data_IF_519623042689
#
_entry.id   IF_519623042689
#
_cell.length_a   1.000
_cell.length_b   1.000
_cell.length_c   1.000
_cell.angle_alpha   90.00
_cell.angle_beta   90.00
_cell.angle_gamma   90.00
#
_symmetry.space_group_name_H-M   'P 1'
#
loop_
_entity.id
_entity.type
_entity.pdbx_description
1 polymer ?
#
# COMPACT_ATOMS: atom_id res chain seq x y z
N UNK A 1 -20.74 7.80 20.89
CA UNK A 1 -19.44 7.35 21.67
C UNK A 1 -18.82 8.28 21.10
N UNK A 2 -17.10 8.66 22.00
CA UNK A 2 -16.29 9.68 21.89
C UNK A 2 -15.55 9.16 20.58
N UNK A 3 -15.13 9.77 19.68
CA UNK A 3 -14.22 9.22 18.55
C UNK A 3 -12.47 9.86 18.98
N UNK A 4 -12.03 9.13 18.95
CA UNK A 4 -10.45 9.58 19.64
C UNK A 4 -9.92 9.56 18.42
N UNK A 5 -9.03 10.52 17.94
CA UNK A 5 -8.10 11.11 17.06
C UNK A 5 -6.52 10.60 17.14
N UNK A 6 -5.82 9.62 16.81
CA UNK A 6 -4.69 9.36 16.99
C UNK A 6 -3.66 10.04 16.52
N UNK A 7 -2.27 10.09 17.48
CA UNK A 7 -1.21 11.37 16.58
C UNK A 7 -0.94 10.82 15.84
N UNK A 8 -0.50 11.88 14.83
CA UNK A 8 0.22 11.72 13.51
C UNK A 8 2.17 11.19 13.97
N UNK A 9 1.90 10.29 13.03
CA UNK A 9 3.08 9.37 13.46
C UNK A 9 4.42 9.58 12.95
N UNK A 10 4.03 10.54 11.74
CA UNK A 10 5.21 10.46 10.45
C UNK A 10 5.57 11.89 10.44
N UNK A 11 5.26 12.91 11.30
CA UNK A 11 5.18 14.41 11.59
C UNK A 11 3.82 15.63 10.53
N UNK A 12 3.45 14.62 9.28
CA UNK A 12 2.39 15.25 8.63
C UNK A 12 1.11 13.98 8.13
N UNK A 13 0.36 14.87 7.33
CA UNK A 13 -0.34 13.62 6.52
C UNK A 13 0.04 13.20 5.04
N UNK A 14 -0.17 12.14 4.90
CA UNK A 14 0.29 11.65 3.16
C UNK A 14 -1.06 12.04 2.54
N UNK A 15 -0.62 11.87 1.40
CA UNK A 15 -1.88 11.19 1.27
C UNK A 15 -1.97 9.76 0.03
N UNK A 16 -2.90 9.84 -0.90
CA UNK A 16 -3.29 8.40 -1.22
C UNK A 16 -2.48 8.57 -2.79
N UNK A 17 -2.31 9.60 -3.58
CA UNK A 17 -1.26 9.33 -4.71
C UNK A 17 0.27 9.63 -4.68
N UNK A 18 0.45 10.15 -3.18
CA UNK A 18 1.99 9.77 -2.66
C UNK A 18 2.12 8.36 -2.36
N UNK A 19 1.21 7.51 -1.99
CA UNK A 19 1.79 6.47 -1.38
C UNK A 19 1.37 5.30 -3.07
N UNK A 20 0.52 5.73 -3.87
CA UNK A 20 0.54 4.88 -5.22
C UNK A 20 1.80 5.43 -5.89
N UNK A 21 2.37 6.40 -5.70
CA UNK A 21 3.75 6.70 -6.69
C UNK A 21 4.72 6.19 -6.06
N UNK A 22 5.03 5.87 -4.65
CA UNK A 22 5.70 4.89 -4.04
C UNK A 22 5.64 3.48 -3.99
N UNK A 23 4.45 3.31 -4.42
CA UNK A 23 4.46 1.69 -4.25
C UNK A 23 4.64 1.50 -5.66
N UNK A 24 4.07 2.58 -6.64
CA UNK A 24 4.50 1.70 -7.97
C UNK A 24 5.97 2.10 -8.37
N UNK A 25 6.85 2.91 -8.26
CA UNK A 25 8.26 3.14 -7.66
C UNK A 25 8.52 1.81 -7.49
N UNK A 26 8.57 1.36 -6.35
CA UNK A 26 8.91 -0.08 -5.15
C UNK A 26 8.74 -1.29 -6.18
N UNK A 27 7.71 -1.46 -6.80
CA UNK A 27 7.11 -3.05 -7.44
C UNK A 27 7.63 -3.59 -8.33
N UNK A 28 7.67 -1.78 -9.69
CA UNK A 28 8.60 -1.79 -10.94
C UNK A 28 9.71 -2.38 -10.96
N UNK A 29 10.40 -1.84 -9.57
CA UNK A 29 12.04 -2.43 -9.62
C UNK A 29 12.04 -3.84 -8.74
N UNK A 30 11.31 -4.02 -7.57
CA UNK A 30 11.32 -5.80 -7.53
C UNK A 30 10.69 -6.64 -8.13
N UNK A 31 9.69 -6.48 -8.99
CA UNK A 31 9.00 -7.51 -9.56
C UNK A 31 9.74 -8.13 -10.27
N UNK A 32 10.51 -7.77 -11.68
CA UNK A 32 11.04 -7.94 -12.58
C UNK A 32 12.22 -9.05 -11.74
N UNK A 33 12.95 -8.74 -10.98
CA UNK A 33 14.06 -9.66 -10.21
C UNK A 33 13.28 -10.77 -8.95
N UNK A 34 12.31 -10.37 -8.71
CA UNK A 34 11.47 -12.07 -8.29
C UNK A 34 10.90 -12.65 -9.21
N UNK A 35 10.53 -12.15 -10.26
CA UNK A 35 10.15 -13.25 -11.52
C UNK A 35 11.49 -13.84 -11.94
N UNK A 36 12.72 -12.89 -12.21
CA UNK A 36 13.61 -13.59 -12.88
C UNK A 36 14.26 -14.77 -11.97
N UNK A 37 14.55 -14.99 -10.61
CA UNK A 37 14.40 -16.05 -9.42
C UNK A 37 13.99 -16.69 -9.40
N UNK A 38 12.29 -16.72 -9.76
CA UNK A 38 11.08 -17.88 -9.53
C UNK A 38 10.46 -17.40 -8.09
N UNK A 39 11.10 -16.48 -7.66
CA UNK A 39 10.15 -15.88 -6.52
C UNK A 39 9.12 -15.33 -6.58
N UNK A 40 7.72 -15.56 -5.87
CA UNK A 40 6.58 -14.89 -5.64
C UNK A 40 6.43 -13.68 -4.59
N UNK A 41 5.78 -13.11 -4.96
CA UNK A 41 5.69 -11.72 -3.80
C UNK A 41 4.09 -11.35 -3.38
N UNK A 42 4.08 -11.68 -2.11
CA UNK A 42 3.14 -11.79 -1.17
C UNK A 42 3.12 -10.49 -0.79
N UNK A 43 1.29 -9.73 -1.11
CA UNK A 43 1.22 -8.58 -0.02
C UNK A 43 0.20 -8.61 0.75
N UNK A 44 0.58 -9.01 2.47
CA UNK A 44 -0.15 -8.94 3.12
C UNK A 44 -1.30 -7.45 3.36
N UNK A 45 -2.52 -7.82 3.59
CA UNK A 45 -3.33 -6.72 3.67
C UNK A 45 -2.88 -5.49 4.86
N UNK A 46 -3.23 -4.31 4.86
CA UNK A 46 -3.46 -3.67 5.91
C UNK A 46 -4.25 -3.99 7.31
N UNK A 47 -3.38 -4.15 8.18
CA UNK A 47 -4.37 -4.27 9.72
C UNK A 47 -4.23 -3.07 10.56
N UNK A 48 -5.23 -2.76 11.07
CA UNK A 48 -6.73 -2.92 10.33
C UNK A 48 -7.21 -2.27 9.16
N UNK A 49 -7.98 -2.96 8.11
CA UNK A 49 -7.55 -2.52 6.50
C UNK A 49 -8.69 -1.35 6.63
N UNK A 50 -8.82 -0.62 7.46
CA UNK A 50 -9.84 0.61 7.78
C UNK A 50 -9.40 1.88 8.00
N UNK A 51 -9.77 2.79 8.04
CA UNK A 51 -9.29 4.24 7.99
C UNK A 51 -7.34 4.69 8.03
N UNK A 52 -7.30 5.61 7.32
CA UNK A 52 -5.91 6.45 7.54
C UNK A 52 -5.70 6.28 9.27
N UNK A 53 -4.57 6.03 9.44
CA UNK A 53 -4.16 5.67 10.65
C UNK A 53 -2.77 6.52 11.25
N UNK A 54 -2.27 7.36 11.82
CA UNK A 54 -1.17 7.94 11.76
C UNK A 54 -0.99 9.13 10.78
N UNK A 55 -1.78 9.43 10.59
CA UNK A 55 -1.56 10.18 9.58
C UNK A 55 -1.22 9.62 7.40
N UNK A 56 -1.59 8.19 7.89
CA UNK A 56 -1.24 7.47 6.80
C UNK A 56 -2.53 7.26 6.19
N UNK A 57 -3.08 6.79 4.75
CA UNK A 57 -3.81 6.40 4.08
C UNK A 57 -3.60 4.68 4.04
N UNK A 58 -4.67 4.44 3.46
CA UNK A 58 -5.02 2.70 3.74
C UNK A 58 -5.44 2.46 2.54
N UNK A 59 -5.31 3.07 1.19
CA UNK A 59 -5.99 2.89 -0.20
C UNK A 59 -5.73 1.35 -0.64
N UNK A 60 -4.58 1.24 -0.71
CA UNK A 60 -3.64 0.20 -1.35
C UNK A 60 -4.04 -1.19 -0.76
N UNK A 61 -3.92 -1.63 -0.12
CA UNK A 61 -4.36 -2.88 0.87
C UNK A 61 -5.20 -3.12 2.03
N UNK A 62 -5.99 -2.19 2.10
CA UNK A 62 -7.00 -1.99 2.66
C UNK A 62 -8.64 -2.41 1.97
N UNK A 63 -9.22 -2.71 0.92
CA UNK A 63 -10.29 -2.72 0.03
C UNK A 63 -9.66 -3.98 -1.11
N UNK A 64 -10.71 -4.35 -2.15
CA UNK A 64 -10.55 -5.53 -3.64
C UNK A 64 -9.92 -4.54 -4.25
N UNK A 65 -10.39 -2.52 -4.31
CA UNK A 65 -10.04 -2.25 -5.59
C UNK A 65 -8.34 -1.72 -5.38
N UNK A 66 -8.27 -1.56 -4.42
CA UNK A 66 -6.72 -1.05 -4.02
C UNK A 66 -5.81 -2.37 -4.47
N UNK A 67 -6.45 -3.61 -3.89
CA UNK A 67 -5.60 -4.80 -4.58
C UNK A 67 -5.80 -4.80 -5.91
N UNK A 68 -6.70 -4.85 -6.76
CA UNK A 68 -6.70 -4.71 -8.10
C UNK A 68 -5.90 -3.82 -9.05
N UNK A 69 -5.71 -2.60 -8.20
CA UNK A 69 -4.66 -1.45 -8.69
C UNK A 69 -3.46 -2.01 -8.40
N UNK A 70 -3.35 -2.45 -7.65
CA UNK A 70 -1.80 -3.01 -7.22
C UNK A 70 -0.87 -4.15 -7.80
N UNK A 71 -1.82 -5.32 -7.83
CA UNK A 71 -1.82 -6.30 -9.03
C UNK A 71 -1.44 -5.55 -10.55
N UNK A 72 -2.30 -4.54 -11.18
CA UNK A 72 -2.46 -4.00 -12.30
C UNK A 72 -1.41 -3.28 -12.87
N UNK A 73 -0.61 -2.52 -11.58
CA UNK A 73 0.84 -1.59 -11.63
C UNK A 73 1.72 -2.37 -11.60
N UNK A 74 2.29 -3.68 -10.79
CA UNK A 74 3.23 -5.44 -10.32
C UNK A 74 3.05 -5.41 -11.71
N UNK A 75 2.04 -6.08 -12.73
CA UNK A 75 2.32 -6.47 -13.58
C UNK A 75 3.08 -7.63 -14.12
N UNK A 76 2.93 -8.74 -13.21
CA UNK A 76 3.97 -9.92 -12.80
C UNK A 76 3.11 -11.06 -12.55
N UNK A 77 3.44 -12.16 -13.07
CA UNK A 77 2.51 -13.69 -12.25
C UNK A 77 2.58 -13.13 -10.54
#
# INVERSE_FOLDING_TARGET
>A
GEIYEGEITHGRKYTEDELWDNYAYMIQQIAPVAEEEGVYIGIHPDDPPVYPLGGIPRCMFGNFSGYKTAMEIADSP
#
